data_IF_875149593882
#
_entry.id   IF_875149593882
#
_cell.length_a   1.000
_cell.length_b   1.000
_cell.length_c   1.000
_cell.angle_alpha   90.00
_cell.angle_beta   90.00
_cell.angle_gamma   90.00
#
_symmetry.space_group_name_H-M   'P 1'
#
loop_
_entity.id
_entity.type
_entity.pdbx_description
1 polymer ?
#
# COMPACT_ATOMS: atom_id res chain seq x y z
N UNK A 1 5.74 13.30 -10.17
CA UNK A 1 4.85 12.15 -10.42
C UNK A 1 5.63 10.86 -11.17
N UNK A 2 4.99 9.81 -10.45
CA UNK A 2 5.74 8.41 -10.80
C UNK A 2 4.74 7.81 -10.99
N UNK A 3 5.32 7.07 -12.42
CA UNK A 3 4.52 5.58 -12.68
C UNK A 3 4.66 4.28 -12.00
N UNK A 4 3.87 4.07 -10.93
CA UNK A 4 4.42 3.23 -10.10
C UNK A 4 3.70 2.02 -10.55
N UNK A 5 4.56 0.82 -10.40
CA UNK A 5 4.16 -0.79 -11.28
C UNK A 5 4.34 -2.02 -9.98
N UNK A 6 4.72 -1.49 -8.90
CA UNK A 6 5.03 -2.61 -7.93
C UNK A 6 4.79 -2.17 -6.50
N UNK A 7 4.30 -2.44 -5.11
CA UNK A 7 4.30 -2.46 -4.06
C UNK A 7 4.52 -3.44 -3.05
N UNK A 8 5.64 -3.54 -2.36
CA UNK A 8 6.19 -5.11 -1.61
C UNK A 8 6.03 -4.11 -0.13
N UNK A 9 5.29 -5.20 0.42
CA UNK A 9 4.84 -4.83 2.25
C UNK A 9 5.42 -5.76 2.74
N UNK A 10 5.78 -5.30 4.11
CA UNK A 10 6.26 -6.34 5.17
C UNK A 10 5.25 -5.64 6.57
N UNK A 11 4.46 -6.90 6.93
CA UNK A 11 3.57 -6.20 8.03
C UNK A 11 3.29 -6.82 9.07
N UNK A 12 2.64 -6.85 9.92
CA UNK A 12 2.21 -7.69 10.82
C UNK A 12 0.64 -7.45 11.89
N UNK A 13 -0.21 -8.51 11.68
CA UNK A 13 -1.61 -8.22 12.23
C UNK A 13 -2.23 -7.37 10.99
N UNK A 14 -2.02 -7.33 9.82
CA UNK A 14 -2.70 -6.35 9.15
C UNK A 14 -3.80 -7.08 8.52
N UNK A 15 -5.29 -7.01 8.67
CA UNK A 15 -6.15 -7.60 7.94
C UNK A 15 -6.88 -7.01 6.11
N UNK A 16 -6.86 -5.78 6.74
CA UNK A 16 -7.32 -5.35 5.19
C UNK A 16 -6.39 -4.19 5.29
N UNK A 17 -5.80 -3.67 4.00
CA UNK A 17 -5.06 -2.70 3.41
C UNK A 17 -5.33 -2.09 2.19
N UNK A 18 -5.78 -0.62 2.01
CA UNK A 18 -5.88 0.27 1.12
C UNK A 18 -5.17 1.23 0.59
N UNK A 19 -4.58 1.12 -0.51
CA UNK A 19 -3.33 1.83 -1.22
C UNK A 19 -4.47 2.49 -1.60
N UNK A 20 -4.43 4.24 -1.57
CA UNK A 20 -4.86 5.43 -2.65
C UNK A 20 -3.69 6.48 -3.02
N UNK A 21 -3.97 6.99 -3.94
CA UNK A 21 -3.03 7.92 -5.15
C UNK A 21 -3.93 9.45 -4.78
N UNK A 22 -3.08 10.11 -4.76
CA UNK A 22 -3.16 11.48 -4.98
C UNK A 22 -1.88 11.58 -6.40
N UNK A 23 -2.63 12.81 -7.37
CA UNK A 23 -1.85 13.42 -8.71
C UNK A 23 -1.66 14.70 -8.56
N UNK A 24 -2.12 15.48 -7.37
CA UNK A 24 -2.39 16.70 -7.14
C UNK A 24 -0.60 17.47 -6.14
N UNK A 25 -0.37 18.36 -6.78
CA UNK A 25 1.05 18.87 -6.20
C UNK A 25 0.85 18.80 -4.31
N UNK A 26 -0.22 19.16 -3.69
CA UNK A 26 -0.49 18.60 -2.43
C UNK A 26 -1.41 17.29 -2.12
N UNK A 27 -1.00 16.74 -0.77
CA UNK A 27 -0.92 15.12 -0.62
C UNK A 27 -2.86 15.61 0.19
N UNK A 28 -3.61 15.48 -1.33
CA UNK A 28 -5.15 15.84 -1.07
C UNK A 28 -5.82 15.19 -2.32
N UNK A 29 -7.16 14.62 -2.11
CA UNK A 29 -8.08 14.27 -3.09
C UNK A 29 -7.50 12.99 -3.31
N UNK A 30 -7.26 12.23 -2.51
CA UNK A 30 -6.72 10.58 -2.48
C UNK A 30 -8.71 9.74 -3.23
N UNK A 31 -7.61 8.75 -4.03
CA UNK A 31 -8.57 8.03 -5.15
C UNK A 31 -7.75 6.38 -4.96
N UNK A 32 -8.87 5.51 -4.73
CA UNK A 32 -8.39 4.24 -4.30
C UNK A 32 -8.14 3.62 -5.57
N UNK A 33 -6.89 3.16 -5.26
CA UNK A 33 -5.84 2.07 -6.48
C UNK A 33 -6.41 0.47 -6.06
N UNK A 34 -6.15 0.14 -4.58
CA UNK A 34 -6.81 -1.23 -4.39
C UNK A 34 -6.91 -1.80 -2.87
N UNK A 35 -7.32 -2.63 -3.04
CA UNK A 35 -7.97 -3.08 -1.78
C UNK A 35 -7.48 -4.44 -1.65
N UNK A 36 -6.81 -4.66 -0.74
CA UNK A 36 -5.72 -5.79 0.18
C UNK A 36 -6.00 -6.41 1.25
N UNK A 37 -6.89 -8.23 0.84
CA UNK A 37 -6.95 -8.39 2.42
C UNK A 37 -5.96 -9.88 2.11
N UNK A 38 -4.95 -9.19 3.87
CA UNK A 38 -3.81 -9.98 3.86
C UNK A 38 -4.13 -10.78 5.02
N UNK A 39 -3.49 -12.71 4.81
CA UNK A 39 -4.06 -13.49 5.41
C UNK A 39 -3.22 -13.19 6.78
N UNK A 40 -3.79 -13.85 7.81
CA UNK A 40 -3.42 -14.17 8.89
C UNK A 40 -2.15 -15.19 9.10
N UNK A 41 -0.98 -14.47 9.46
CA UNK A 41 0.00 -15.57 9.77
C UNK A 41 0.58 -15.92 11.06
N UNK A 42 -0.43 -16.39 11.90
CA UNK A 42 -0.21 -16.47 13.67
C UNK A 42 1.10 -15.92 14.17
N UNK A 43 0.85 -14.50 14.03
CA UNK A 43 2.25 -13.60 14.78
C UNK A 43 3.63 -13.70 13.69
N UNK A 44 3.56 -14.75 12.44
CA UNK A 44 4.71 -14.12 11.68
C UNK A 44 4.53 -13.43 10.99
N UNK A 45 5.67 -12.73 9.95
CA UNK A 45 5.45 -11.43 9.02
C UNK A 45 4.70 -11.66 7.91
N UNK A 46 4.42 -11.53 7.72
CA UNK A 46 3.26 -10.58 6.77
C UNK A 46 4.08 -10.28 5.31
N UNK A 47 4.18 -10.83 4.27
CA UNK A 47 4.77 -10.53 2.95
C UNK A 47 3.53 -10.26 1.62
N UNK A 48 3.50 -9.80 1.49
CA UNK A 48 2.53 -9.01 -0.31
C UNK A 48 3.28 -8.45 -1.21
N UNK A 49 3.51 -9.14 -2.47
CA UNK A 49 3.87 -8.15 -3.57
C UNK A 49 2.55 -7.98 -4.14
N UNK A 50 2.29 -6.58 -4.27
CA UNK A 50 1.01 -6.29 -4.66
C UNK A 50 1.44 -5.45 -6.31
N UNK A 51 1.08 -5.87 -7.28
CA UNK A 51 0.91 -5.48 -8.89
C UNK A 51 0.00 -4.46 -9.20
N UNK A 52 0.11 -3.35 -9.63
CA UNK A 52 -0.18 -2.16 -9.50
C UNK A 52 -0.51 -1.92 -11.21
N UNK A 53 0.46 -2.54 -12.06
CA UNK A 53 0.46 -2.51 -13.53
C UNK A 53 0.99 -0.99 -13.73
N UNK A 54 0.39 -0.31 -13.89
CA UNK A 54 0.78 1.00 -14.14
C UNK A 54 -0.36 2.43 -13.80
N UNK A 55 0.29 2.74 -12.38
CA UNK A 55 -0.65 3.87 -11.64
C UNK A 55 -0.03 5.06 -11.25
N UNK A 56 0.14 6.28 -12.34
CA UNK A 56 0.28 7.55 -11.91
C UNK A 56 0.19 7.84 -10.26
N UNK A 57 0.76 8.29 -9.51
CA UNK A 57 0.80 9.26 -8.50
C UNK A 57 2.23 9.92 -7.82
N UNK A 58 1.72 11.33 -7.66
CA UNK A 58 2.44 11.64 -6.81
C UNK A 58 2.64 11.94 -5.64
N UNK A 59 1.44 11.32 -4.80
CA UNK A 59 1.82 10.53 -3.38
C UNK A 59 0.86 10.03 -3.29
N UNK A 60 1.14 8.62 -2.20
CA UNK A 60 0.61 7.00 -2.55
C UNK A 60 0.35 7.28 -0.79
N UNK A 61 -1.32 7.08 -0.46
CA UNK A 61 -1.57 6.57 1.03
C UNK A 61 -1.55 5.39 1.25
N UNK A 62 -1.40 4.89 2.37
CA UNK A 62 -1.76 3.23 2.73
C UNK A 62 -2.69 3.42 3.77
N UNK A 63 -3.59 2.86 3.92
CA UNK A 63 -4.50 2.90 4.89
C UNK A 63 -4.47 1.64 5.39
N UNK A 64 -4.36 0.94 6.49
CA UNK A 64 -4.76 0.07 7.74
C UNK A 64 -6.39 -0.18 7.70
N UNK A 65 -7.01 -0.55 7.17
CA UNK A 65 -8.64 -0.48 6.85
C UNK A 65 -8.85 -1.50 8.43
N UNK A 66 -8.35 -2.96 8.25
CA UNK A 66 -8.39 -3.20 9.75
C UNK A 66 -7.15 -4.45 10.20
N UNK A 67 -7.43 -4.68 11.42
CA UNK A 67 -6.41 -5.77 11.60
C UNK A 67 -6.62 -6.95 12.82
N UNK A 68 -6.35 -7.84 12.93
CA UNK A 68 -6.82 -9.24 13.64
C UNK A 68 -6.37 -8.84 14.55
N UNK A 69 -5.41 -8.25 15.67
CA UNK A 69 -5.18 -8.14 16.97
C UNK A 69 -5.25 -6.50 17.51
N UNK A 70 -5.09 -6.30 18.30
CA UNK A 70 -5.17 -4.93 18.89
C UNK A 70 -4.07 -3.87 18.84
N UNK A 71 -2.90 -4.62 18.25
CA UNK A 71 -1.96 -3.94 16.79
C UNK A 71 -1.69 -4.17 15.68
N UNK A 72 -1.72 -3.57 15.02
CA UNK A 72 -1.08 -3.56 13.39
C UNK A 72 0.31 -3.12 13.25
N UNK A 73 1.07 -3.45 12.63
CA UNK A 73 2.43 -3.18 12.16
C UNK A 73 2.81 -3.15 10.70
N UNK A 74 3.44 -2.05 10.29
CA UNK A 74 3.58 -2.07 8.72
C UNK A 74 5.62 -1.68 9.19
N UNK A 75 6.49 -2.70 8.51
CA UNK A 75 7.40 -2.75 8.71
C UNK A 75 8.19 -2.42 7.74
N UNK A 76 7.76 -2.48 6.54
CA UNK A 76 8.31 -2.19 5.25
C UNK A 76 7.47 -2.06 4.38
N UNK A 77 8.03 -0.73 3.52
CA UNK A 77 6.52 -0.51 2.16
C UNK A 77 7.61 -0.09 1.17
N UNK A 78 8.00 -1.19 0.07
CA UNK A 78 9.00 -0.63 -0.74
C UNK A 78 7.48 -0.53 -2.09
N UNK A 79 8.03 0.81 -2.93
CA UNK A 79 7.25 0.96 -3.95
C UNK A 79 8.19 1.22 -5.37
N UNK A 80 8.11 0.37 -6.62
CA UNK A 80 8.50 0.19 -7.54
C UNK A 80 7.56 0.86 -9.00
N UNK A 81 8.83 2.02 -9.71
CA UNK A 81 7.77 2.46 -10.82
C UNK A 81 9.42 3.49 -11.27
N UNK A 82 8.44 4.17 -12.43
CA UNK A 82 9.56 4.96 -13.00
C UNK A 82 9.14 6.61 -12.97
N UNK A 83 10.13 7.76 -12.71
CA UNK A 83 9.66 8.86 -12.76
C UNK A 83 8.79 9.00 -14.14
N UNK A 84 7.88 9.62 -14.21
CA UNK A 84 7.27 10.23 -15.30
C UNK A 84 7.52 11.40 -16.04
N UNK A 85 7.77 11.54 -17.09
CA UNK A 85 8.86 12.75 -18.01
C UNK A 85 7.10 13.83 -18.41
#
# INVERSE_FOLDING_TARGET
MMNMSKVELASCNVRKLILEKSTDSEPLNFEPIKEIEINSHDGQLQSEEINLGNVQAQHLRVVIDSAYDHFAAVYRLHVDGTAAH
#
